data_IF_282198920510
#
_entry.id   IF_282198920510
#
_cell.length_a   1.000
_cell.length_b   1.000
_cell.length_c   1.000
_cell.angle_alpha   90.00
_cell.angle_beta   90.00
_cell.angle_gamma   90.00
#
_symmetry.space_group_name_H-M   'P 1'
#
loop_
_entity.id
_entity.type
_entity.pdbx_description
1 polymer ?
#
# COMPACT_ATOMS: atom_id res chain seq x y z
N UNK A 1 14.38 14.23 3.75
CA UNK A 1 13.20 13.55 3.84
C UNK A 1 12.63 12.77 2.74
N UNK A 2 13.04 11.67 2.07
CA UNK A 2 12.34 11.19 1.30
C UNK A 2 10.86 10.81 1.11
N UNK A 3 9.44 11.38 0.67
CA UNK A 3 8.27 10.94 0.83
C UNK A 3 8.00 9.28 0.46
N UNK A 4 8.08 8.60 1.37
CA UNK A 4 8.20 7.25 0.52
C UNK A 4 7.06 6.58 0.25
N UNK A 5 5.80 7.73 0.11
CA UNK A 5 4.32 7.37 -0.03
C UNK A 5 3.85 8.42 -0.70
N UNK A 6 4.24 8.60 -1.98
CA UNK A 6 4.02 10.11 -2.65
C UNK A 6 4.11 9.84 -4.48
N UNK A 7 2.32 10.64 -4.70
CA UNK A 7 2.61 10.54 -6.01
C UNK A 7 3.15 11.99 -6.69
N UNK A 8 4.41 11.61 -7.39
CA UNK A 8 5.53 13.49 -7.69
C UNK A 8 4.50 13.90 -8.77
N UNK A 9 4.11 13.56 -9.63
CA UNK A 9 3.58 13.96 -10.32
C UNK A 9 1.91 14.79 -10.18
N UNK A 10 1.07 14.40 -9.14
CA UNK A 10 -0.11 14.77 -8.75
C UNK A 10 0.34 15.52 -7.29
N UNK A 11 1.41 15.66 -6.63
CA UNK A 11 2.20 16.51 -6.02
C UNK A 11 0.86 15.80 -4.68
N UNK A 12 0.49 14.66 -4.63
CA UNK A 12 -0.19 14.31 -3.03
C UNK A 12 0.34 12.92 -2.87
N UNK A 13 -0.56 12.43 -1.40
CA UNK A 13 -0.24 11.11 -0.74
C UNK A 13 -0.82 9.90 -1.80
N UNK A 14 -0.01 8.89 -1.65
CA UNK A 14 -0.67 7.71 -2.67
C UNK A 14 -1.93 7.58 -2.25
N UNK A 15 -2.72 7.53 -1.22
CA UNK A 15 -3.74 7.40 -0.41
C UNK A 15 -3.27 6.76 0.83
N UNK A 16 -4.31 7.01 1.98
CA UNK A 16 -4.36 7.08 3.13
C UNK A 16 -2.95 7.70 3.74
N UNK A 17 -3.12 8.19 5.16
CA UNK A 17 -3.00 8.91 6.00
C UNK A 17 -1.36 8.82 6.96
N UNK A 18 -1.06 7.55 7.17
CA UNK A 18 0.20 6.90 7.68
C UNK A 18 0.59 5.55 7.31
N UNK A 19 1.72 5.44 6.90
CA UNK A 19 2.57 4.26 7.10
C UNK A 19 4.13 3.64 7.57
N UNK A 20 4.09 2.93 7.76
CA UNK A 20 6.02 2.70 7.80
C UNK A 20 6.90 1.96 6.71
N UNK A 21 7.88 2.77 6.77
CA UNK A 21 8.66 2.15 5.52
C UNK A 21 9.95 2.91 6.07
N UNK A 22 10.85 1.86 6.26
CA UNK A 22 12.50 1.84 6.59
C UNK A 22 12.90 0.84 6.20
N UNK A 23 14.34 0.88 5.79
CA UNK A 23 15.58 -0.08 5.27
C UNK A 23 16.05 0.00 6.69
N UNK A 24 16.68 -1.75 7.23
CA UNK A 24 17.57 -1.86 8.57
C UNK A 24 18.72 -2.51 8.10
N UNK A 25 19.95 -2.95 8.83
CA UNK A 25 20.40 -3.83 8.63
C UNK A 25 20.36 -5.09 9.14
N UNK A 26 21.11 -5.84 9.13
CA UNK A 26 20.33 -7.42 9.32
C UNK A 26 20.81 -7.87 11.33
N UNK A 27 21.55 -6.61 11.65
CA UNK A 27 21.77 -6.43 13.29
C UNK A 27 20.71 -5.74 13.90
N UNK A 28 19.67 -5.34 12.96
CA UNK A 28 18.49 -4.24 13.79
C UNK A 28 17.17 -5.58 13.35
N UNK A 29 17.68 -6.72 12.67
CA UNK A 29 16.21 -7.47 12.68
C UNK A 29 15.18 -7.81 13.83
N UNK A 30 15.91 -7.63 15.29
CA UNK A 30 14.77 -7.87 16.41
C UNK A 30 13.58 -6.55 16.14
N UNK A 31 14.13 -5.24 15.39
CA UNK A 31 13.19 -4.07 15.70
C UNK A 31 12.77 -4.50 14.43
N UNK A 32 12.56 -4.91 13.51
CA UNK A 32 11.89 -5.36 12.41
C UNK A 32 10.75 -6.10 12.53
N UNK A 33 11.48 -7.14 13.19
CA UNK A 33 10.30 -8.15 13.63
C UNK A 33 9.30 -7.92 14.62
N UNK A 34 9.13 -6.96 15.64
CA UNK A 34 8.79 -6.49 16.62
C UNK A 34 7.79 -5.81 15.62
N UNK A 35 8.28 -5.00 14.82
CA UNK A 35 7.39 -3.83 13.97
C UNK A 35 6.81 -4.44 12.90
N UNK A 36 6.75 -5.87 12.74
CA UNK A 36 6.19 -6.22 11.87
C UNK A 36 4.83 -7.33 12.29
N UNK A 37 5.17 -7.70 13.39
CA UNK A 37 4.49 -8.16 14.55
C UNK A 37 3.01 -6.90 15.35
N UNK A 38 3.89 -5.79 15.91
CA UNK A 38 3.09 -5.16 16.18
C UNK A 38 2.00 -4.34 15.03
N UNK A 39 2.41 -4.31 13.78
CA UNK A 39 1.67 -4.24 12.54
C UNK A 39 0.29 -5.18 12.32
N UNK A 40 1.10 -6.43 12.15
CA UNK A 40 -0.21 -7.83 12.36
C UNK A 40 -1.36 -7.51 13.42
N UNK A 41 -1.18 -7.02 14.44
CA UNK A 41 -2.04 -7.26 15.58
C UNK A 41 -3.35 -5.80 15.13
N UNK A 42 -1.77 -4.59 14.99
CA UNK A 42 -3.06 -3.36 14.87
C UNK A 42 -3.77 -3.43 13.89
N UNK A 43 -3.27 -4.13 12.83
CA UNK A 43 -4.18 -4.68 11.30
C UNK A 43 -5.27 -4.86 11.83
N UNK A 44 -5.50 -6.47 12.34
CA UNK A 44 -6.33 -7.42 12.02
C UNK A 44 -7.53 -6.55 13.22
N UNK A 45 -6.85 -5.56 14.56
CA UNK A 45 -7.78 -5.26 15.25
C UNK A 45 -8.77 -4.28 14.74
N UNK A 46 -8.07 -3.64 13.71
CA UNK A 46 -8.65 -2.21 12.94
C UNK A 46 -9.89 -3.14 12.27
N UNK A 47 -9.34 -4.52 11.44
CA UNK A 47 -10.01 -4.98 10.88
C UNK A 47 -11.49 -5.68 11.35
N UNK A 48 -11.30 -6.07 12.49
CA UNK A 48 -12.52 -7.09 13.33
C UNK A 48 -13.19 -5.82 13.93
N UNK A 49 -13.05 -4.47 14.21
CA UNK A 49 -13.79 -3.37 14.80
C UNK A 49 -14.66 -3.09 13.62
N UNK A 50 -14.33 -2.81 12.14
CA UNK A 50 -14.95 -2.00 10.58
C UNK A 50 -15.20 -2.97 9.96
N UNK A 51 -15.37 -4.33 9.76
CA UNK A 51 -15.13 -5.30 8.80
C UNK A 51 -17.00 -5.49 8.71
N UNK A 52 -17.96 -5.25 9.62
CA UNK A 52 -19.52 -4.56 9.57
C UNK A 52 -19.91 -3.51 9.31
N UNK A 53 -18.80 -2.47 9.36
CA UNK A 53 -19.25 -1.22 9.42
C UNK A 53 -20.28 -0.99 7.87
N UNK A 54 -20.84 -0.52 7.95
CA UNK A 54 -22.22 -0.12 6.92
C UNK A 54 -21.35 1.14 6.05
N UNK A 55 -20.92 1.08 4.78
CA UNK A 55 -20.95 2.58 4.15
C UNK A 55 -21.74 2.48 3.18
N UNK A 56 -22.14 3.95 2.52
CA UNK A 56 -22.96 4.47 1.24
C UNK A 56 -22.35 4.18 0.22
N UNK A 57 -22.85 4.38 -1.14
CA UNK A 57 -22.54 4.58 -2.20
C UNK A 57 -21.03 5.79 -2.35
N UNK A 58 -21.57 6.59 -1.73
CA UNK A 58 -20.77 7.99 -1.79
C UNK A 58 -18.74 7.54 -1.19
N UNK A 59 -19.14 6.69 -0.07
CA UNK A 59 -18.04 6.33 0.72
C UNK A 59 -17.43 5.23 -0.03
N UNK A 60 -17.85 4.12 -0.84
CA UNK A 60 -17.72 3.35 -1.35
C UNK A 60 -16.95 4.21 -2.96
N UNK A 61 -17.75 5.02 -3.72
CA UNK A 61 -17.21 5.32 -4.19
C UNK A 61 -15.56 6.48 -4.22
N UNK A 62 -15.22 7.27 -3.02
CA UNK A 62 -14.28 7.78 -2.71
C UNK A 62 -12.96 6.49 -1.90
N UNK A 63 -13.74 5.33 -1.74
CA UNK A 63 -12.31 4.46 -1.85
C UNK A 63 -12.18 4.36 -3.10
N UNK A 64 -13.02 3.92 -4.33
CA UNK A 64 -12.78 3.51 -5.13
C UNK A 64 -11.22 4.43 -6.28
N UNK A 65 -11.35 5.99 -5.81
CA UNK A 65 -10.86 6.60 -6.38
C UNK A 65 -9.54 6.70 -5.51
N UNK A 66 -9.42 6.35 -4.25
CA UNK A 66 -7.89 5.88 -3.52
C UNK A 66 -7.63 4.81 -4.14
N UNK A 67 -8.52 3.63 -4.08
CA UNK A 67 -7.60 2.49 -5.00
C UNK A 67 -7.15 2.98 -6.84
N UNK A 68 -7.42 3.99 -7.44
CA UNK A 68 -6.62 4.39 -8.62
C UNK A 68 -5.45 5.38 -8.49
N UNK A 69 -5.59 6.21 -7.35
CA UNK A 69 -4.26 6.41 -6.63
C UNK A 69 -3.02 5.54 -6.16
N UNK A 70 -3.73 4.38 -6.18
CA UNK A 70 -2.69 3.19 -5.47
C UNK A 70 -2.16 2.62 -6.54
N UNK A 71 -3.09 2.24 -7.84
CA UNK A 71 -2.70 1.83 -8.95
C UNK A 71 -1.40 2.50 -9.53
N UNK A 72 -1.75 4.10 -9.55
CA UNK A 72 -0.51 4.93 -9.93
C UNK A 72 0.42 5.30 -9.43
N UNK A 73 0.30 4.94 -8.00
CA UNK A 73 2.09 5.14 -7.20
C UNK A 73 2.47 3.58 -7.47
N UNK A 74 2.13 2.42 -7.58
CA UNK A 74 2.92 0.88 -8.04
C UNK A 74 3.28 1.20 -9.20
N UNK A 75 2.38 1.71 -10.02
CA UNK A 75 2.87 1.20 -11.64
C UNK A 75 3.84 2.36 -11.86
N UNK A 76 4.36 3.74 -11.79
CA UNK A 76 5.12 4.86 -11.70
C UNK A 76 6.21 5.12 -10.55
N UNK A 77 5.82 5.04 -9.35
CA UNK A 77 6.74 5.19 -8.62
C UNK A 77 7.45 4.35 -7.40
N UNK A 78 6.35 3.01 -7.52
CA UNK A 78 7.43 2.03 -6.60
C UNK A 78 8.29 1.23 -7.45
N UNK A 79 9.82 1.80 -6.74
CA UNK A 79 10.74 1.16 -7.91
C UNK A 79 10.76 -0.25 -7.58
N UNK A 80 10.24 -1.10 -6.34
CA UNK A 80 10.39 -2.47 -6.78
C UNK A 80 9.21 -3.49 -7.33
N UNK A 81 8.20 -2.59 -6.94
CA UNK A 81 7.15 -2.90 -8.28
C UNK A 81 7.82 -3.45 -9.94
N UNK A 82 8.13 -1.99 -10.04
CA UNK A 82 9.36 -1.57 -11.61
C UNK A 82 10.28 -3.11 -11.58
N UNK A 83 11.08 -2.94 -10.20
CA UNK A 83 12.58 -3.91 -10.25
C UNK A 83 11.98 -5.27 -10.70
N UNK A 84 10.87 -5.75 -10.00
CA UNK A 84 10.10 -7.04 -10.16
C UNK A 84 10.15 -7.47 -11.32
N UNK A 85 9.30 -6.59 -12.34
CA UNK A 85 8.63 -6.98 -13.81
C UNK A 85 10.15 -6.63 -15.02
N UNK A 86 11.27 -5.64 -14.16
CA UNK A 86 12.79 -5.91 -14.55
C UNK A 86 13.17 -7.02 -14.87
N UNK A 87 13.66 -7.93 -13.54
CA UNK A 87 13.94 -9.00 -13.48
C UNK A 87 13.12 -10.09 -14.32
N UNK A 88 12.04 -10.21 -14.40
CA UNK A 88 10.74 -11.30 -15.48
C UNK A 88 10.49 -11.66 -14.07
N UNK A 89 9.67 -11.26 -13.16
CA UNK A 89 8.85 -11.84 -11.95
C UNK A 89 7.41 -11.95 -13.31
N UNK A 90 6.87 -12.97 -12.37
CA UNK A 90 5.51 -13.16 -13.72
C UNK A 90 4.56 -11.94 -12.96
N UNK A 91 4.22 -10.96 -14.38
CA UNK A 91 3.67 -10.36 -14.07
C UNK A 91 1.78 -10.17 -13.19
N UNK A 92 1.67 -11.83 -13.48
CA UNK A 92 0.65 -11.82 -12.60
C UNK A 92 0.38 -12.06 -11.46
N UNK A 93 1.42 -12.44 -10.92
CA UNK A 93 2.02 -12.51 -9.29
C UNK A 93 2.18 -11.08 -8.98
N UNK A 94 2.49 -10.17 -9.61
CA UNK A 94 2.77 -8.51 -9.44
C UNK A 94 1.55 -8.15 -9.26
N UNK A 95 0.98 -8.21 -10.36
CA UNK A 95 -0.25 -7.80 -10.33
C UNK A 95 -1.36 -8.11 -9.26
N UNK A 96 -1.68 -9.92 -9.05
CA UNK A 96 -2.49 -10.14 -8.01
C UNK A 96 -2.60 -9.80 -6.80
N UNK A 97 -0.71 -9.82 -6.42
CA UNK A 97 -0.95 -9.23 -4.95
C UNK A 97 -0.76 -7.74 -4.53
N UNK A 98 -0.97 -6.91 -5.58
CA UNK A 98 -0.41 -5.60 -5.63
C UNK A 98 -1.62 -4.68 -5.53
N UNK A 99 -2.38 -5.20 -6.99
CA UNK A 99 -3.34 -4.16 -7.18
C UNK A 99 -4.91 -4.57 -6.98
N UNK A 100 -5.26 -3.31 -6.68
CA UNK A 100 -7.03 -3.36 -6.42
C UNK A 100 -7.77 -4.36 -7.52
N UNK A 101 -8.91 -4.90 -7.31
CA UNK A 101 -9.64 -5.53 -8.61
C UNK A 101 -10.32 -4.25 -9.43
N UNK A 102 -10.91 -3.29 -8.60
CA UNK A 102 -11.80 -2.40 -9.11
C UNK A 102 -11.00 -0.81 -8.63
N UNK A 103 -10.88 -0.03 -9.68
CA UNK A 103 -10.77 1.41 -9.46
C UNK A 103 -11.40 2.21 -9.97
N UNK A 104 -11.78 3.38 -9.66
CA UNK A 104 -11.96 4.64 -10.42
C UNK A 104 -10.76 5.61 -10.65
N UNK A 105 -11.16 6.46 -11.70
CA UNK A 105 -10.03 7.34 -12.15
C UNK A 105 -10.84 8.53 -12.70
#
# INVERSE_FOLDING_TARGET
MKKTFWLKYRNEPRGGLVGIAFDFPASEFDFAKKTAEIFIDTYFKIVEIRKDEKYTDEERERMLFKRGRWVEFNLIEDEGFRYGLEIGVNPEVMILQTLPPTVKF
#
